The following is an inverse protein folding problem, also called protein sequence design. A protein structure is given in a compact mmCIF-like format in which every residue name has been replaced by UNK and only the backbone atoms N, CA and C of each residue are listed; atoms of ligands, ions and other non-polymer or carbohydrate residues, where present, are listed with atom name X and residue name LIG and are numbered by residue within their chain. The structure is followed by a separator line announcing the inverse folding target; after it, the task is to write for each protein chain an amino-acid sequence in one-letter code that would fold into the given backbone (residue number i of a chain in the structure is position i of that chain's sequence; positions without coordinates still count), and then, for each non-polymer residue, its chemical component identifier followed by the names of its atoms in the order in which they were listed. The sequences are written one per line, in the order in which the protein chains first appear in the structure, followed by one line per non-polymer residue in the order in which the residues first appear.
data_IF_687689461644
#
_entry.id   IF_687689461644
#
_cell.length_a   1.000
_cell.length_b   1.000
_cell.length_c   1.000
_cell.angle_alpha   90.00
_cell.angle_beta   90.00
_cell.angle_gamma   90.00
#
_symmetry.space_group_name_H-M   'P 1'
#
loop_
_entity.id
_entity.type
_entity.pdbx_description
1 polymer ?
#
# COMPACT_ATOMS: atom_id res chain seq x y z
N UNK A 1 -25.17 -5.33 54.00
CA UNK A 1 -25.68 -5.97 52.92
C UNK A 1 -24.56 -6.56 51.43
N UNK A 2 -24.59 -7.42 51.38
CA UNK A 2 -23.47 -8.32 51.09
C UNK A 2 -23.54 -8.03 49.64
N UNK A 3 -23.06 -7.19 48.77
CA UNK A 3 -22.48 -6.56 47.41
C UNK A 3 -23.23 -7.61 46.61
N UNK A 4 -23.80 -8.24 46.50
CA UNK A 4 -23.57 -9.75 45.47
C UNK A 4 -24.16 -8.76 43.75
N UNK A 5 -22.70 -8.55 43.91
CA UNK A 5 -22.13 -8.05 42.09
C UNK A 5 -22.65 -9.40 41.58
N UNK A 6 -22.91 -9.11 40.13
CA UNK A 6 -22.70 -10.45 39.21
C UNK A 6 -21.71 -10.98 39.18
N UNK A 7 -22.01 -13.03 39.06
CA UNK A 7 -21.24 -13.72 39.24
C UNK A 7 -20.58 -14.00 37.92
N UNK A 8 -19.22 -13.13 37.30
CA UNK A 8 -18.57 -13.38 36.00
C UNK A 8 -18.17 -14.25 35.74
N UNK A 9 -17.90 -15.04 34.62
CA UNK A 9 -16.81 -16.16 34.65
C UNK A 9 -15.36 -15.71 33.37
N UNK A 10 -14.29 -16.61 33.14
CA UNK A 10 -13.90 -16.65 32.19
C UNK A 10 -14.21 -17.05 31.14
N UNK A 11 -13.55 -16.60 29.94
CA UNK A 11 -13.54 -17.79 28.30
C UNK A 11 -13.49 -18.91 28.63
N UNK A 12 -12.27 -18.83 28.79
CA UNK A 12 -11.80 -20.57 29.25
C UNK A 12 -12.84 -21.08 30.34
N UNK A 13 -13.57 -20.60 31.27
CA UNK A 13 -14.62 -21.67 31.85
C UNK A 13 -16.08 -21.86 31.37
N UNK A 14 -16.33 -20.81 30.72
CA UNK A 14 -17.42 -20.29 29.50
C UNK A 14 -17.00 -21.80 28.37
N UNK A 15 -16.35 -21.48 27.88
CA UNK A 15 -15.98 -22.31 26.59
C UNK A 15 -15.28 -24.06 27.49
N UNK A 16 -15.24 -24.53 28.60
CA UNK A 16 -15.63 -25.66 28.94
C UNK A 16 -16.94 -26.23 28.74
N UNK A 17 -17.79 -25.49 29.45
CA UNK A 17 -19.21 -25.83 29.14
C UNK A 17 -19.90 -26.35 28.08
N UNK A 18 -19.08 -26.13 27.16
CA UNK A 18 -19.82 -26.27 25.64
C UNK A 18 -19.32 -27.71 24.98
N UNK A 19 -20.19 -28.51 25.01
CA UNK A 19 -20.11 -29.43 24.34
C UNK A 19 -20.16 -30.17 22.85
N UNK A 20 -20.03 -28.72 21.65
CA UNK A 20 -19.93 -28.80 20.49
C UNK A 20 -18.49 -28.53 20.27
N UNK A 21 -17.80 -29.53 20.08
CA UNK A 21 -16.16 -28.94 19.36
C UNK A 21 -16.23 -29.60 17.28
N UNK A 22 -15.65 -28.41 16.84
CA UNK A 22 -15.62 -28.94 15.66
C UNK A 22 -14.02 -28.96 15.13
N UNK A 23 -13.42 -29.87 14.11
CA UNK A 23 -12.58 -30.08 13.64
C UNK A 23 -12.78 -28.62 12.35
N UNK A 24 -11.40 -27.56 12.79
CA UNK A 24 -11.13 -26.56 11.70
C UNK A 24 -9.45 -27.35 11.10
N UNK A 25 -9.92 -27.06 9.81
CA UNK A 25 -8.19 -27.38 8.90
C UNK A 25 -8.19 -26.16 7.83
N UNK A 26 -6.81 -26.39 7.54
CA UNK A 26 -6.86 -25.83 5.99
C UNK A 26 -7.67 -26.57 4.78
N UNK A 27 -8.26 -27.44 4.59
CA UNK A 27 -9.38 -28.15 3.82
C UNK A 27 -10.77 -28.23 4.43
N UNK A 28 -11.14 -27.84 5.86
CA UNK A 28 -11.98 -27.49 6.30
C UNK A 28 -12.02 -26.25 7.26
N UNK A 29 -12.32 -25.14 6.15
CA UNK A 29 -12.53 -23.99 6.69
C UNK A 29 -14.03 -23.52 7.14
N UNK A 30 -14.21 -22.89 8.54
CA UNK A 30 -15.51 -22.57 8.65
C UNK A 30 -15.80 -20.54 8.56
N UNK A 31 -16.88 -20.69 7.94
CA UNK A 31 -17.79 -19.41 8.02
C UNK A 31 -17.82 -18.92 9.19
N UNK A 32 -17.50 -17.71 9.23
CA UNK A 32 -18.14 -17.01 10.75
C UNK A 32 -19.64 -16.32 10.24
N UNK A 33 -20.40 -16.99 9.55
CA UNK A 33 -22.24 -16.19 9.19
C UNK A 33 -22.63 -16.31 10.04
N UNK A 34 -22.85 -16.29 11.03
CA UNK A 34 -24.13 -16.04 11.89
C UNK A 34 -23.46 -15.34 13.41
N UNK A 35 -24.32 -13.99 13.30
CA UNK A 35 -23.87 -13.17 14.27
C UNK A 35 -24.34 -13.74 15.94
N UNK A 36 -25.73 -14.77 15.76
CA UNK A 36 -25.83 -15.38 17.04
C UNK A 36 -24.57 -16.65 17.43
N UNK A 37 -23.42 -16.67 16.70
CA UNK A 37 -22.70 -17.20 17.28
C UNK A 37 -21.66 -17.08 17.92
N UNK A 38 -20.78 -17.51 18.80
CA UNK A 38 -19.03 -16.91 18.66
C UNK A 38 -18.47 -18.22 18.95
N UNK A 39 -17.06 -18.74 17.75
CA UNK A 39 -16.14 -19.71 18.22
C UNK A 39 -15.22 -18.89 18.83
N UNK A 40 -14.55 -20.52 19.92
CA UNK A 40 -13.60 -20.17 21.28
C UNK A 40 -12.44 -21.35 20.26
N UNK A 41 -11.36 -20.57 19.81
CA UNK A 41 -10.23 -21.42 19.82
C UNK A 41 -9.72 -22.17 20.69
N UNK A 42 -10.10 -23.56 20.87
CA UNK A 42 -10.02 -24.74 22.02
C UNK A 42 -8.57 -25.19 22.29
N UNK A 43 -8.64 -25.76 20.89
CA UNK A 43 -6.74 -26.01 20.49
C UNK A 43 -6.54 -25.71 19.07
N UNK A 44 -5.17 -25.55 19.11
CA UNK A 44 -3.99 -25.01 17.93
C UNK A 44 -4.19 -24.07 17.63
N UNK A 45 -4.12 -23.17 16.12
CA UNK A 45 -3.81 -22.14 15.36
C UNK A 45 -4.62 -21.64 14.31
N UNK A 46 -5.20 -20.58 14.34
CA UNK A 46 -6.32 -20.81 13.05
C UNK A 46 -5.69 -18.80 11.98
N UNK A 47 -5.81 -18.73 10.68
CA UNK A 47 -6.01 -17.51 10.19
C UNK A 47 -7.11 -17.18 9.35
N UNK A 48 -7.65 -16.22 9.78
CA UNK A 48 -8.40 -15.24 10.11
C UNK A 48 -8.41 -14.64 8.17
N UNK A 49 -9.39 -15.20 7.78
CA UNK A 49 -9.57 -14.42 6.09
C UNK A 49 -10.75 -13.69 5.61
N UNK A 50 -10.87 -12.77 5.13
CA UNK A 50 -11.74 -11.93 4.22
C UNK A 50 -11.64 -12.60 2.63
N UNK A 51 -12.87 -13.13 2.53
CA UNK A 51 -13.06 -13.85 0.66
C UNK A 51 -14.48 -13.16 0.44
N UNK A 52 -14.22 -13.23 -1.11
CA UNK A 52 -15.03 -12.27 -2.13
C UNK A 52 -15.87 -13.62 -2.98
N UNK A 53 -16.73 -13.77 -2.81
CA UNK A 53 -17.67 -14.62 -3.40
C UNK A 53 -18.77 -14.49 -4.33
N UNK A 54 -18.61 -14.86 -5.71
CA UNK A 54 -19.14 -15.11 -6.91
C UNK A 54 -20.19 -16.82 -7.67
N UNK A 55 -21.25 -16.52 -6.94
CA UNK A 55 -22.20 -17.79 -7.25
C UNK A 55 -21.16 -19.00 -6.52
N UNK A 56 -20.86 -18.97 -4.76
CA UNK A 56 -19.79 -19.68 -4.42
C UNK A 56 -18.59 -20.24 -4.81
N UNK A 57 -18.09 -19.29 -5.74
CA UNK A 57 -16.89 -19.26 -6.44
C UNK A 57 -15.95 -18.28 -5.72
N UNK A 58 -15.04 -18.21 -5.37
CA UNK A 58 -14.04 -17.48 -5.05
C UNK A 58 -13.26 -16.40 -5.91
N UNK A 59 -13.37 -15.73 -6.02
CA UNK A 59 -12.88 -13.93 -7.34
C UNK A 59 -11.90 -13.73 -6.95
N UNK A 60 -11.33 -13.70 -6.02
CA UNK A 60 -9.96 -12.57 -5.78
C UNK A 60 -9.18 -13.84 -4.97
N UNK A 61 -8.11 -13.04 -4.06
CA UNK A 61 -7.14 -13.73 -3.42
C UNK A 61 -7.69 -13.50 -1.87
N UNK A 62 -7.65 -14.86 -1.32
CA UNK A 62 -8.33 -14.24 0.56
C UNK A 62 -7.19 -13.18 1.22
N UNK A 63 -7.68 -12.36 1.34
CA UNK A 63 -7.16 -11.12 2.23
C UNK A 63 -7.12 -11.89 3.29
N UNK A 64 -5.68 -12.00 4.00
CA UNK A 64 -5.58 -12.23 5.51
C UNK A 64 -5.86 -11.09 6.44
N UNK A 65 -6.97 -11.18 7.78
CA UNK A 65 -6.96 -10.39 8.40
C UNK A 65 -5.75 -10.80 9.79
N UNK A 66 -5.84 -11.89 10.42
CA UNK A 66 -4.89 -12.07 11.62
C UNK A 66 -4.99 -13.15 12.01
N UNK A 67 -4.09 -13.82 12.62
CA UNK A 67 -3.57 -15.07 13.01
C UNK A 67 -3.65 -15.32 14.70
N UNK A 68 -4.63 -16.33 15.15
CA UNK A 68 -4.73 -16.54 16.57
C UNK A 68 -4.82 -18.02 16.92
N UNK A 69 -4.10 -18.13 18.22
CA UNK A 69 -3.86 -19.42 19.11
C UNK A 69 -5.16 -19.79 19.68
N UNK A 70 -4.91 -20.90 20.93
CA UNK A 70 -6.22 -21.38 21.54
C UNK A 70 -6.67 -20.05 22.50
N UNK A 71 -7.96 -19.93 23.12
CA UNK A 71 -7.55 -18.84 23.90
C UNK A 71 -8.77 -17.88 23.06
N UNK A 72 -8.83 -17.55 22.21
CA UNK A 72 -9.12 -16.57 21.26
C UNK A 72 -10.91 -16.77 20.90
N UNK A 73 -11.55 -15.91 21.15
CA UNK A 73 -12.82 -15.72 20.65
C UNK A 73 -12.87 -15.19 19.08
N UNK A 74 -13.48 -15.96 18.00
CA UNK A 74 -13.98 -15.36 17.20
C UNK A 74 -15.20 -15.20 17.21
N UNK A 75 -15.90 -13.91 16.70
CA UNK A 75 -16.88 -13.49 16.87
C UNK A 75 -17.71 -14.05 15.56
N UNK A 76 -19.37 -14.19 15.28
CA UNK A 76 -19.66 -14.52 14.32
C UNK A 76 -20.20 -13.12 13.72
N UNK A 77 -20.45 -13.16 12.18
CA UNK A 77 -20.57 -11.30 11.41
C UNK A 77 -22.08 -11.78 10.75
N UNK A 78 -22.88 -10.71 10.45
CA UNK A 78 -24.16 -10.77 10.00
C UNK A 78 -23.36 -11.14 8.31
N UNK A 79 -24.13 -11.87 7.84
CA UNK A 79 -24.11 -12.24 6.39
C UNK A 79 -23.93 -11.31 5.76
N UNK A 80 -22.97 -10.64 4.75
CA UNK A 80 -23.43 -9.70 3.95
C UNK A 80 -24.44 -9.78 2.76
N UNK A 81 -25.23 -9.35 3.59
CA UNK A 81 -26.92 -9.04 2.39
C UNK A 81 -26.43 -8.31 1.11
N UNK A 82 -26.72 -9.20 0.01
CA UNK A 82 -26.46 -8.67 -1.28
C UNK A 82 -27.30 -7.35 -1.16
N UNK A 83 -26.50 -6.24 -2.10
CA UNK A 83 -27.71 -4.95 -2.19
C UNK A 83 -27.52 -5.72 -3.54
N UNK A 84 -29.00 -5.02 -4.06
CA UNK A 84 -29.88 -5.65 -5.50
C UNK A 84 -28.95 -4.93 -6.78
N UNK A 85 -27.91 -4.32 -6.50
CA UNK A 85 -26.97 -4.13 -7.62
C UNK A 85 -25.66 -4.84 -7.66
N UNK A 86 -25.16 -6.10 -6.94
CA UNK A 86 -24.26 -6.79 -5.96
C UNK A 86 -24.38 -8.17 -6.86
N UNK A 87 -23.53 -8.56 -7.09
CA UNK A 87 -23.07 -9.91 -8.24
C UNK A 87 -22.17 -10.35 -6.69
N UNK A 88 -21.94 -9.87 -5.77
CA UNK A 88 -20.67 -10.97 -4.92
C UNK A 88 -20.83 -10.57 -3.72
N UNK A 89 -20.79 -11.56 -2.57
CA UNK A 89 -20.27 -11.88 -1.25
C UNK A 89 -19.70 -11.73 -0.18
N UNK A 90 -19.59 -10.78 0.61
CA UNK A 90 -17.86 -11.16 1.28
C UNK A 90 -18.05 -12.05 2.27
N UNK A 91 -17.29 -12.40 2.80
CA UNK A 91 -17.71 -13.56 3.53
C UNK A 91 -15.91 -13.36 4.98
N UNK A 92 -16.14 -13.81 5.83
CA UNK A 92 -15.32 -14.02 7.12
C UNK A 92 -15.24 -15.83 7.08
N UNK A 93 -13.73 -16.30 6.86
CA UNK A 93 -13.20 -17.41 6.78
C UNK A 93 -12.15 -17.90 6.99
N UNK A 94 -12.06 -18.91 8.65
CA UNK A 94 -11.01 -19.20 9.82
C UNK A 94 -10.90 -20.41 8.93
N UNK A 95 -9.11 -20.38 8.49
CA UNK A 95 -8.68 -22.08 8.31
C UNK A 95 -7.44 -22.60 8.96
N UNK A 96 -7.99 -23.29 10.01
CA UNK A 96 -7.31 -24.31 10.75
C UNK A 96 -5.96 -24.78 10.53
N UNK A 97 -5.15 -24.58 11.82
CA UNK A 97 -3.45 -25.75 11.45
C UNK A 97 -3.91 -26.93 11.66
N UNK A 98 -3.06 -28.25 10.91
CA UNK A 98 -3.17 -29.62 11.41
C UNK A 98 -3.58 -29.72 12.69
N UNK A 99 -5.39 -30.26 13.53
CA UNK A 99 -5.55 -31.00 15.06
C UNK A 99 -6.48 -29.68 15.66
N UNK A 100 -6.32 -28.41 14.42
CA UNK A 100 -7.24 -27.27 15.55
C UNK A 100 -8.85 -27.58 15.76
N UNK A 101 -8.84 -27.22 16.71
CA UNK A 101 -10.31 -27.11 17.22
C UNK A 101 -10.87 -25.89 17.81
N UNK A 102 -11.92 -25.91 17.52
CA UNK A 102 -12.73 -24.44 17.73
C UNK A 102 -14.41 -25.17 18.59
N UNK A 103 -15.01 -24.23 19.72
CA UNK A 103 -16.18 -24.54 20.11
C UNK A 103 -17.10 -23.21 20.04
N UNK A 104 -17.90 -23.89 19.71
CA UNK A 104 -19.11 -22.76 19.29
C UNK A 104 -19.87 -22.48 20.40
N UNK A 105 -19.85 -20.84 21.04
CA UNK A 105 -20.92 -20.59 21.69
C UNK A 105 -21.60 -19.71 21.53
N UNK A 106 -23.42 -19.53 21.80
CA UNK A 106 -23.95 -18.85 21.89
C UNK A 106 -23.92 -17.34 22.03
N UNK A 107 -23.38 -16.67 21.11
CA UNK A 107 -23.29 -14.96 21.55
C UNK A 107 -23.98 -14.84 22.64
N UNK A 108 -25.21 -15.19 23.08
CA UNK A 108 -26.13 -14.68 24.22
C UNK A 108 -24.95 -14.48 25.44
N UNK A 109 -24.29 -15.79 25.35
CA UNK A 109 -23.50 -15.99 26.60
C UNK A 109 -22.36 -15.52 26.79
N UNK A 110 -22.04 -14.25 26.39
CA UNK A 110 -21.13 -13.19 26.15
C UNK A 110 -21.22 -12.48 27.26
N UNK A 111 -22.51 -12.01 27.60
CA UNK A 111 -22.69 -11.28 29.00
C UNK A 111 -22.55 -11.82 30.07
N UNK A 112 -22.29 -13.06 30.26
CA UNK A 112 -21.47 -13.64 31.25
C UNK A 112 -19.75 -13.25 31.52
N UNK A 113 -19.36 -13.19 30.62
CA UNK A 113 -17.79 -12.88 30.86
C UNK A 113 -17.63 -12.20 31.29
N UNK A 114 -16.32 -11.92 32.12
CA UNK A 114 -16.04 -10.82 33.32
C UNK A 114 -15.73 -9.24 31.37
N UNK A 115 -16.19 -8.35 31.66
CA UNK A 115 -16.27 -7.32 30.57
C UNK A 115 -14.92 -6.57 30.34
N UNK A 116 -14.01 -6.35 31.23
CA UNK A 116 -12.48 -6.66 30.80
C UNK A 116 -12.08 -7.33 29.88
N UNK A 117 -12.15 -8.64 30.14
CA UNK A 117 -11.55 -10.11 29.49
C UNK A 117 -12.43 -10.15 27.93
N UNK A 118 -13.59 -9.62 27.98
CA UNK A 118 -14.80 -9.56 26.61
C UNK A 118 -13.26 -8.17 26.03
N UNK A 119 -13.56 -6.82 26.20
CA UNK A 119 -13.20 -6.10 26.01
C UNK A 119 -11.93 -6.22 25.16
N UNK A 120 -10.55 -6.67 25.83
CA UNK A 120 -9.26 -7.10 25.23
C UNK A 120 -9.27 -7.87 24.11
N UNK A 121 -10.07 -8.72 23.99
CA UNK A 121 -10.05 -9.59 22.92
C UNK A 121 -10.83 -8.77 21.68
N UNK A 122 -12.26 -7.91 21.43
CA UNK A 122 -13.21 -7.66 20.86
C UNK A 122 -12.09 -6.18 20.75
N UNK A 123 -11.57 -5.31 21.11
CA UNK A 123 -10.34 -4.75 20.84
C UNK A 123 -9.62 -4.73 19.73
N UNK A 124 -8.97 -5.95 20.15
CA UNK A 124 -7.58 -6.33 18.73
C UNK A 124 -8.30 -7.29 17.92
N UNK A 125 -9.78 -7.57 18.06
CA UNK A 125 -10.38 -7.57 16.83
C UNK A 125 -10.71 -6.66 16.58
N UNK A 126 -11.45 -5.74 16.48
CA UNK A 126 -11.45 -4.40 16.06
C UNK A 126 -10.01 -3.81 15.34
N UNK A 127 -9.04 -3.38 15.88
CA UNK A 127 -7.91 -3.06 15.65
C UNK A 127 -7.37 -3.86 14.15
N UNK A 128 -7.71 -5.20 14.16
CA UNK A 128 -7.16 -6.23 13.28
C UNK A 128 -8.52 -5.76 11.68
N UNK A 129 -9.38 -5.64 11.70
CA UNK A 129 -10.31 -5.32 11.00
C UNK A 129 -9.86 -4.14 10.87
N UNK A 130 -9.88 -2.82 11.44
CA UNK A 130 -9.22 -1.31 10.81
C UNK A 130 -8.34 -1.65 10.40
N UNK A 131 -7.36 -2.21 10.62
CA UNK A 131 -5.81 -1.93 10.02
C UNK A 131 -6.27 -3.06 8.43
N UNK A 132 -6.67 -3.72 7.94
CA UNK A 132 -7.12 -4.56 6.99
C UNK A 132 -7.80 -3.12 6.50
N UNK A 133 -8.84 -2.43 7.00
CA UNK A 133 -9.65 -2.05 5.72
C UNK A 133 -8.82 -0.33 5.37
N UNK A 134 -8.08 0.04 6.45
CA UNK A 134 -7.11 0.98 6.28
C UNK A 134 -6.17 0.82 5.24
N UNK A 135 -5.41 -0.31 4.96
CA UNK A 135 -4.46 -0.46 3.83
C UNK A 135 -4.50 -0.15 2.98
N UNK A 136 -5.96 0.02 2.01
CA UNK A 136 -6.05 0.79 0.63
C UNK A 136 -6.24 2.43 1.01
N UNK A 137 -6.27 2.71 2.11
CA UNK A 137 -5.87 4.51 2.13
C UNK A 137 -4.21 4.96 2.07
N UNK A 138 -4.55 5.69 0.60
CA UNK A 138 -3.53 6.04 0.56
C UNK A 138 -2.52 6.71 1.77
N UNK A 139 -3.09 7.19 2.20
CA UNK A 139 -2.49 8.67 3.54
C UNK A 139 -3.32 8.65 4.53
N UNK A 140 -3.30 7.89 6.00
CA UNK A 140 -3.93 8.12 7.21
C UNK A 140 -3.74 9.38 7.55
N UNK A 141 -5.08 9.70 7.68
CA UNK A 141 -4.80 11.82 7.66
C UNK A 141 -4.54 11.67 9.17
N UNK A 142 -3.50 13.29 9.43
CA UNK A 142 -3.76 13.55 10.75
C UNK A 142 -4.77 13.63 11.44
N UNK A 143 -5.15 13.55 12.92
CA UNK A 143 -6.02 13.27 13.44
C UNK A 143 -5.90 14.84 14.25
N UNK A 144 -7.17 15.57 14.19
CA UNK A 144 -6.99 17.11 14.62
C UNK A 144 -7.78 17.05 16.01
N UNK A 145 -8.27 16.13 16.21
CA UNK A 145 -9.17 15.79 17.53
C UNK A 145 -9.02 14.37 18.20
N UNK A 146 -8.83 14.01 19.49
CA UNK A 146 -8.64 12.76 19.95
C UNK A 146 -10.26 12.59 20.58
N UNK A 147 -10.74 11.20 20.27
CA UNK A 147 -11.81 10.59 20.78
C UNK A 147 -11.46 9.82 22.87
N UNK A 148 -11.77 10.32 23.32
CA UNK A 148 -12.07 9.34 24.65
C UNK A 148 -12.63 8.72 25.32
N UNK A 149 -12.61 7.42 26.14
CA UNK A 149 -13.80 7.21 26.41
C UNK A 149 -13.99 7.49 27.96
N UNK A 150 -15.86 7.91 28.13
CA UNK A 150 -16.19 8.59 29.39
C UNK A 150 -16.38 10.20 29.11
N UNK A 151 -16.17 10.20 27.70
CA UNK A 151 -15.69 12.31 27.54
C UNK A 151 -16.92 12.50 26.50
N UNK A 152 -17.99 13.09 27.19
CA UNK A 152 -19.14 13.70 25.82
C UNK A 152 -18.46 15.54 25.42
N UNK A 153 -18.18 15.11 24.19
CA UNK A 153 -17.65 16.81 23.85
C UNK A 153 -18.37 17.14 22.28
N UNK A 154 -18.44 18.38 22.69
CA UNK A 154 -18.84 19.11 21.05
C UNK A 154 -17.47 19.31 20.44
N UNK A 155 -17.43 19.45 19.12
CA UNK A 155 -16.98 19.24 18.39
C UNK A 155 -16.70 19.78 17.18
N UNK A 156 -16.34 20.55 16.57
CA UNK A 156 -16.25 21.50 15.35
C UNK A 156 -15.79 20.43 14.58
N UNK A 157 -15.85 20.94 13.02
CA UNK A 157 -15.01 20.28 11.76
C UNK A 157 -13.98 19.55 12.06
N UNK A 158 -13.56 18.14 11.71
CA UNK A 158 -12.25 17.97 12.33
C UNK A 158 -12.00 15.83 11.50
N UNK A 159 -11.03 15.73 11.97
CA UNK A 159 -10.52 14.16 11.82
C UNK A 159 -10.12 14.11 13.03
N UNK A 160 -11.74 12.92 13.72
CA UNK A 160 -11.36 12.54 14.88
C UNK A 160 -10.69 10.96 14.32
N UNK A 161 -9.98 10.63 15.70
CA UNK A 161 -9.69 9.09 15.93
C UNK A 161 -9.06 9.03 17.32
N UNK A 162 -8.33 7.61 17.87
CA UNK A 162 -7.97 7.72 19.04
C UNK A 162 -6.43 7.29 19.21
N UNK A 163 -5.58 7.97 20.51
CA UNK A 163 -4.22 8.11 21.22
C UNK A 163 -3.86 6.28 20.74
N UNK A 164 -4.45 5.61 21.73
CA UNK A 164 -4.54 4.49 21.49
C UNK A 164 -5.76 3.45 22.23
N UNK A 165 -5.80 2.49 22.29
CA UNK A 165 -7.09 1.18 22.48
C UNK A 165 -8.55 1.58 20.97
N UNK A 166 -9.35 1.21 21.76
CA UNK A 166 -10.55 1.20 21.24
C UNK A 166 -11.59 2.04 21.61
N UNK A 167 -11.94 3.51 20.83
CA UNK A 167 -13.68 3.88 21.97
C UNK A 167 -14.15 4.01 20.84
N UNK A 168 -15.37 3.42 21.23
CA UNK A 168 -16.71 4.14 20.37
C UNK A 168 -17.50 4.98 20.74
N UNK A 169 -17.50 5.66 19.36
CA UNK A 169 -18.11 7.21 19.66
C UNK A 169 -19.60 6.83 18.91
N UNK A 170 -20.58 7.76 19.86
CA UNK A 170 -21.97 7.90 19.23
C UNK A 170 -22.13 8.00 17.71
N UNK A 171 -22.75 7.90 16.97
CA UNK A 171 -23.48 8.08 15.78
C UNK A 171 -23.37 9.31 15.61
N UNK A 172 -22.94 10.19 14.41
CA UNK A 172 -23.46 11.62 14.11
C UNK A 172 -24.42 11.72 13.29
N UNK A 173 -25.21 12.82 13.56
CA UNK A 173 -26.52 12.73 12.39
C UNK A 173 -25.92 12.46 11.04
N UNK A 174 -26.59 12.20 10.31
CA UNK A 174 -26.80 11.76 8.45
C UNK A 174 -26.70 13.07 7.75
N UNK A 175 -24.99 12.79 7.05
CA UNK A 175 -24.10 13.66 6.21
C UNK A 175 -23.29 14.77 7.08
N UNK A 176 -23.55 14.32 8.20
CA UNK A 176 -22.26 15.17 9.63
C UNK A 176 -21.08 14.75 9.24
N UNK A 177 -20.59 13.48 8.84
CA UNK A 177 -19.67 12.45 8.55
C UNK A 177 -18.90 11.32 8.05
N UNK A 178 -18.00 11.37 7.76
CA UNK A 178 -17.67 9.75 7.24
C UNK A 178 -16.88 9.27 8.13
N UNK A 179 -16.79 7.85 8.48
CA UNK A 179 -16.15 7.08 8.92
C UNK A 179 -14.92 6.56 7.29
N UNK A 180 -13.44 6.47 7.82
CA UNK A 180 -12.88 6.48 6.89
C UNK A 180 -12.86 7.12 5.66
N UNK A 181 -13.60 8.18 5.61
CA UNK A 181 -13.49 9.30 4.36
C UNK A 181 -14.71 8.21 3.84
N UNK A 182 -15.13 7.22 3.65
CA UNK A 182 -15.65 6.66 2.47
C UNK A 182 -17.15 6.29 3.10
N UNK A 183 -17.68 6.04 4.18
CA UNK A 183 -19.00 5.73 4.95
C UNK A 183 -19.62 6.64 5.64
N UNK A 184 -20.95 7.07 5.56
CA UNK A 184 -21.85 7.66 6.76
C UNK A 184 -22.69 6.86 7.38
N UNK A 185 -22.30 6.35 8.25
CA UNK A 185 -22.90 5.27 9.08
C UNK A 185 -24.16 5.28 9.26
N UNK A 186 -24.99 6.40 9.68
CA UNK A 186 -26.20 6.86 9.58
C UNK A 186 -27.20 6.54 8.19
N UNK A 187 -26.41 6.28 6.85
CA UNK A 187 -27.41 5.34 5.95
C UNK A 187 -27.24 4.49 5.81
N UNK A 188 -26.60 3.76 6.88
CA UNK A 188 -26.69 2.01 7.17
C UNK A 188 -27.81 1.65 8.49
N UNK A 189 -27.96 2.71 9.41
CA UNK A 189 -28.88 2.42 10.46
C UNK A 189 -30.18 2.24 9.48
N UNK A 190 -30.73 0.62 10.39
CA UNK A 190 -32.36 0.97 10.66
C UNK A 190 -32.99 1.86 11.03
N UNK A 191 -34.28 2.26 10.63
CA UNK A 191 -34.54 3.03 11.35
C UNK A 191 -35.58 2.56 12.45
N UNK A 192 -35.74 2.88 13.73
CA UNK A 192 -36.64 2.81 14.72
C UNK A 192 -35.40 1.33 15.46
N UNK A 193 -33.83 0.78 15.33
CA UNK A 193 -33.18 0.17 16.03
C UNK A 193 -32.88 0.16 17.26
N UNK A 194 -33.21 -1.00 18.20
CA UNK A 194 -33.52 -0.25 19.92
C UNK A 194 -32.44 0.11 20.64
N UNK A 195 -31.17 0.67 19.52
CA UNK A 195 -29.85 1.18 20.48
C UNK A 195 -29.12 2.16 19.69
N UNK A 196 -28.81 2.66 20.60
CA UNK A 196 -27.78 4.47 19.93
C UNK A 196 -26.57 3.53 19.15
N UNK A 197 -26.58 3.55 17.62
CA UNK A 197 -25.49 3.28 16.94
C UNK A 197 -24.27 3.77 17.26
N UNK A 198 -23.14 3.05 17.44
CA UNK A 198 -22.02 4.03 17.63
C UNK A 198 -20.79 3.12 16.75
N UNK A 199 -19.70 3.78 16.52
CA UNK A 199 -18.63 3.57 15.81
C UNK A 199 -17.32 2.91 16.64
N UNK A 200 -16.38 2.16 16.35
CA UNK A 200 -14.83 1.83 17.01
C UNK A 200 -13.99 2.60 16.20
N UNK A 201 -13.80 3.67 16.96
CA UNK A 201 -12.70 4.04 16.34
C UNK A 201 -11.26 3.64 17.10
N UNK A 202 -10.19 3.25 16.40
CA UNK A 202 -9.39 2.64 16.60
C UNK A 202 -7.99 3.68 16.37
N UNK A 203 -6.77 3.32 16.18
CA UNK A 203 -5.41 4.39 16.19
C UNK A 203 -5.69 4.26 13.82
N UNK A 204 -6.07 3.28 13.46
CA UNK A 204 -6.09 3.36 11.92
C UNK A 204 -7.65 3.34 11.28
N UNK A 205 -8.74 3.85 12.18
CA UNK A 205 -9.89 3.82 12.06
C UNK A 205 -10.07 6.02 12.16
N UNK A 206 -10.44 6.73 11.48
CA UNK A 206 -11.09 8.11 11.79
C UNK A 206 -12.17 8.15 11.43
N UNK A 207 -13.15 9.75 11.75
CA UNK A 207 -14.55 10.04 11.32
C UNK A 207 -13.76 11.26 10.87
N UNK A 208 -14.18 11.79 9.90
CA UNK A 208 -14.04 13.04 9.47
C UNK A 208 -15.88 13.82 9.78
N UNK A 209 -15.50 14.58 10.63
CA UNK A 209 -17.04 15.25 10.56
C UNK A 209 -16.96 16.40 10.22
N UNK A 210 -18.08 17.04 9.37
CA UNK A 210 -18.14 18.30 8.17
C UNK A 210 -18.92 19.21 9.33
N UNK A 211 -20.08 18.98 10.12
CA UNK A 211 -20.33 19.98 10.82
C UNK A 211 -19.96 19.84 12.37
N UNK A 212 -20.34 20.58 13.31
CA UNK A 212 -20.48 20.89 14.59
C UNK A 212 -21.76 19.76 15.16
N UNK A 213 -20.53 18.73 15.88
CA UNK A 213 -21.51 17.53 16.36
C UNK A 213 -21.26 16.81 17.92
N UNK A 214 -21.69 17.25 19.01
CA UNK A 214 -22.05 16.50 19.87
C UNK A 214 -22.09 14.78 20.02
N UNK A 215 -20.63 14.43 20.27
CA UNK A 215 -20.47 13.13 20.63
C UNK A 215 -19.82 12.58 21.81
N UNK A 216 -20.27 11.13 22.17
CA UNK A 216 -19.98 10.73 23.53
C UNK A 216 -18.87 9.48 23.32
N UNK A 217 -17.76 9.35 23.79
CA UNK A 217 -16.89 8.28 23.80
C UNK A 217 -17.29 7.13 24.97
N UNK A 218 -17.16 6.03 24.24
CA UNK A 218 -17.40 4.72 25.37
C UNK A 218 -16.65 3.28 25.28
N UNK A 219 -15.99 2.89 26.15
CA UNK A 219 -14.86 1.84 26.24
C UNK A 219 -15.93 0.40 25.39
N UNK A 220 -14.85 -0.49 24.76
CA UNK A 220 -15.84 -1.92 24.92
C UNK A 220 -16.30 -2.38 26.30
N UNK A 221 -15.20 -2.34 26.92
CA UNK A 221 -15.86 -3.01 28.44
C UNK A 221 -17.31 -2.58 29.05
N UNK A 222 -17.19 -1.00 28.65
CA UNK A 222 -18.45 -0.27 29.32
C UNK A 222 -20.09 -0.67 28.25
N UNK A 223 -19.60 -0.88 27.09
CA UNK A 223 -20.15 -1.46 26.09
C UNK A 223 -20.59 -2.71 26.58
N UNK A 224 -20.20 -3.51 27.09
CA UNK A 224 -20.20 -5.12 27.51
C UNK A 224 -20.49 -5.01 29.05
N UNK A 225 -20.59 -4.05 29.92
CA UNK A 225 -21.31 -4.31 31.04
C UNK A 225 -22.71 -3.81 30.65
N UNK A 226 -23.09 -2.86 29.55
CA UNK A 226 -24.45 -2.49 29.07
C UNK A 226 -25.44 -3.57 28.27
N UNK A 227 -24.82 -4.45 28.14
CA UNK A 227 -25.43 -5.51 27.24
C UNK A 227 -25.74 -4.60 25.69
N UNK A 228 -24.68 -3.83 25.48
CA UNK A 228 -24.86 -3.45 24.30
C UNK A 228 -23.58 -3.40 23.30
N UNK A 229 -22.92 -4.06 23.02
CA UNK A 229 -21.65 -4.36 22.65
C UNK A 229 -22.52 -5.46 21.63
N UNK A 230 -22.93 -6.52 21.63
CA UNK A 230 -23.07 -7.05 20.54
C UNK A 230 -23.64 -6.68 19.42
N UNK A 231 -24.94 -5.98 19.52
CA UNK A 231 -25.74 -4.67 18.39
C UNK A 231 -24.55 -3.89 17.91
N UNK A 232 -23.56 -3.70 18.75
CA UNK A 232 -22.15 -2.61 18.11
C UNK A 232 -21.48 -3.26 17.41
N UNK A 233 -21.02 -4.15 17.30
CA UNK A 233 -20.33 -5.23 16.86
C UNK A 233 -21.35 -5.06 15.53
N UNK A 234 -22.62 -5.92 15.63
CA UNK A 234 -22.81 -6.14 14.25
C UNK A 234 -22.96 -4.77 13.08
N UNK A 235 -23.60 -3.50 13.46
CA UNK A 235 -23.45 -2.13 13.05
C UNK A 235 -22.39 -1.71 12.33
N UNK A 236 -21.28 -2.01 13.52
CA UNK A 236 -19.64 -2.05 12.68
C UNK A 236 -19.56 -2.73 11.71
N UNK A 237 -19.55 -4.22 12.03
CA UNK A 237 -19.66 -5.15 10.53
C UNK A 237 -20.25 -4.88 9.65
N UNK A 238 -21.33 -4.06 9.40
CA UNK A 238 -22.05 -4.03 8.04
C UNK A 238 -21.21 -2.51 7.44
N UNK A 239 -20.58 -1.46 8.76
CA UNK A 239 -19.88 -0.70 8.10
C UNK A 239 -18.77 -1.04 6.93
N UNK A 240 -17.86 -1.75 7.68
CA UNK A 240 -16.85 -2.73 7.43
C UNK A 240 -16.74 -3.54 6.05
N UNK A 241 -17.76 -3.78 5.64
CA UNK A 241 -18.19 -4.60 4.57
C UNK A 241 -18.45 -3.81 3.48
N UNK A 242 -19.02 -2.54 3.76
CA UNK A 242 -19.49 -1.45 2.97
C UNK A 242 -17.96 -0.96 2.65
N UNK A 243 -17.20 -0.78 3.53
CA UNK A 243 -15.70 -0.06 2.99
C UNK A 243 -15.06 -1.19 2.54
N UNK A 244 -14.39 -2.48 2.82
CA UNK A 244 -14.08 -3.33 2.76
C UNK A 244 -14.53 -3.18 0.30
N UNK A 245 -15.61 -3.32 0.44
CA UNK A 245 -16.16 -3.30 -0.94
C UNK A 245 -15.53 -2.13 -1.90
N UNK A 246 -16.33 -0.74 -1.13
CA UNK A 246 -15.52 0.60 -1.79
C UNK A 246 -13.78 0.25 -2.27
N UNK A 247 -13.44 -0.05 -0.98
CA UNK A 247 -11.81 -0.73 -0.92
C UNK A 247 -11.23 -1.32 -2.81
N UNK A 248 -11.95 -2.31 -2.46
CA UNK A 248 -11.79 -3.29 -4.05
C UNK A 248 -12.31 -3.13 -5.11
N UNK A 249 -13.45 -2.22 -5.40
CA UNK A 249 -13.48 -1.33 -6.43
C UNK A 249 -12.86 -0.22 -6.91
N UNK A 250 -12.52 0.51 -5.89
CA UNK A 250 -10.84 1.77 -5.92
C UNK A 250 -9.66 0.23 -6.61
N UNK A 251 -9.11 -0.80 -6.08
CA UNK A 251 -8.00 -1.46 -6.29
C UNK A 251 -8.11 -1.63 -7.38
N UNK A 252 -9.13 -2.66 -8.06
CA UNK A 252 -9.51 -2.17 -9.68
C UNK A 252 -8.68 -1.49 -10.40
N UNK A 253 -9.07 -0.33 -10.07
CA UNK A 253 -8.93 1.15 -11.02
C UNK A 253 -7.53 0.97 -11.06
N UNK A 254 -6.53 0.94 -9.83
CA UNK A 254 -5.92 1.27 -9.33
C UNK A 254 -4.29 0.04 -9.92
N UNK A 255 -4.98 -0.94 -10.04
CA UNK A 255 -4.39 -1.94 -10.52
C UNK A 255 -4.59 -2.12 -12.31
N UNK A 256 -5.31 -1.21 -12.44
CA UNK A 256 -5.27 -1.30 -14.21
C UNK A 256 -4.22 0.01 -14.62
N UNK A 257 -4.00 1.14 -13.54
CA UNK A 257 -3.43 2.16 -14.12
C UNK A 257 -1.75 1.99 -13.46
N UNK A 258 -1.62 0.98 -12.33
CA UNK A 258 -0.12 0.06 -12.41
C UNK A 258 0.37 -0.62 -13.95
N UNK A 259 -0.66 -1.21 -14.27
CA UNK A 259 -0.27 -2.01 -15.35
C UNK A 259 -0.30 -1.12 -16.60
N UNK A 260 -0.59 -0.19 -16.88
CA UNK A 260 0.00 0.70 -17.65
C UNK A 260 1.00 1.16 -17.90
N UNK A 261 1.13 1.96 -16.50
CA UNK A 261 2.80 2.45 -16.14
C UNK A 261 3.57 1.09 -16.14
N UNK A 262 3.44 0.01 -15.91
CA UNK A 262 4.50 -1.02 -16.57
C UNK A 262 4.63 -1.40 -17.73
N UNK A 263 3.66 -1.26 -18.64
CA UNK A 263 3.97 -1.35 -20.10
C UNK A 263 4.55 -0.21 -20.47
N UNK A 264 3.84 1.23 -20.12
CA UNK A 264 5.05 2.57 -20.66
C UNK A 264 6.68 2.34 -20.17
N UNK A 265 6.87 1.74 -18.93
CA UNK A 265 8.37 1.38 -18.40
C UNK A 265 9.23 0.48 -18.87
N UNK A 266 8.02 -0.86 -19.29
CA UNK A 266 8.73 -1.82 -19.98
C UNK A 266 9.09 -1.34 -21.54
N UNK A 267 8.10 -0.82 -22.54
CA UNK A 267 8.46 -0.42 -23.72
C UNK A 267 9.93 0.68 -23.56
N UNK A 268 10.18 1.40 -22.98
CA UNK A 268 11.23 2.19 -22.79
C UNK A 268 12.46 1.34 -22.33
N UNK A 269 12.50 0.91 -21.86
CA UNK A 269 13.49 0.13 -20.85
C UNK A 269 13.94 -1.09 -22.19
N UNK A 270 13.02 -1.45 -23.17
CA UNK A 270 12.76 -2.28 -24.35
C UNK A 270 13.75 -1.52 -25.52
N UNK A 271 13.51 -0.32 -25.47
CA UNK A 271 13.74 0.49 -26.72
C UNK A 271 15.29 0.65 -26.31
N UNK A 272 15.76 1.61 -25.13
CA UNK A 272 16.91 1.74 -24.40
C UNK A 272 17.68 0.17 -24.53
N UNK A 273 17.19 -0.55 -24.70
CA UNK A 273 18.47 -2.14 -24.46
C UNK A 273 18.56 -2.38 -25.99
N UNK A 274 17.51 -2.21 -27.01
CA UNK A 274 17.61 -1.90 -28.34
C UNK A 274 18.94 -1.18 -28.98
N UNK A 275 18.50 0.19 -28.35
CA UNK A 275 19.94 1.05 -29.09
C UNK A 275 20.75 0.61 -28.51
N UNK A 276 21.39 0.36 -27.12
CA UNK A 276 22.45 -0.20 -26.80
C UNK A 276 22.87 -1.56 -27.60
N UNK A 277 22.24 -2.33 -27.95
CA UNK A 277 23.02 -3.37 -29.27
C UNK A 277 23.04 -2.60 -30.30
N UNK A 278 22.73 -1.68 -30.87
CA UNK A 278 23.32 -1.10 -32.43
C UNK A 278 25.34 -0.53 -32.44
N UNK A 279 25.04 -0.79 -30.58
CA UNK A 279 26.87 -0.67 -30.33
C UNK A 279 27.64 -1.18 -29.65
N UNK A 280 27.41 -2.87 -29.76
CA UNK A 280 28.39 -4.09 -29.21
C UNK A 280 28.95 -4.47 -30.15
N UNK A 281 29.63 -3.86 -31.45
CA UNK A 281 30.19 -4.46 -32.43
C UNK A 281 32.11 -3.57 -31.79
N UNK A 282 32.04 -2.50 -31.45
CA UNK A 282 33.55 -1.98 -30.78
C UNK A 282 33.42 -2.40 -28.78
N UNK A 283 34.91 -1.80 -28.99
CA UNK A 283 35.47 -1.92 -26.79
C UNK A 283 35.04 -1.57 -26.51
N UNK A 284 34.55 -1.63 -25.42
CA UNK A 284 33.62 -0.44 -24.12
C UNK A 284 34.81 0.62 -24.30
N UNK A 285 33.89 1.40 -24.36
CA UNK A 285 34.90 2.79 -24.04
C UNK A 285 34.72 2.90 -22.27
N UNK A 286 35.79 3.00 -21.63
CA UNK A 286 35.89 3.36 -20.69
C UNK A 286 35.42 4.68 -20.01
N UNK A 287 34.47 4.31 -19.36
CA UNK A 287 34.08 5.32 -18.10
C UNK A 287 35.03 6.59 -17.86
N UNK A 288 36.42 6.97 -17.74
CA UNK A 288 37.21 7.59 -17.62
C UNK A 288 37.04 9.13 -18.00
N UNK A 289 36.13 9.60 -17.92
CA UNK A 289 36.95 11.41 -17.37
C UNK A 289 35.09 11.67 -16.99
N UNK A 290 35.51 12.37 -15.68
CA UNK A 290 34.48 13.76 -15.68
C UNK A 290 34.62 14.58 -16.11
N UNK A 291 34.26 14.93 -17.49
CA UNK A 291 33.94 15.88 -17.99
C UNK A 291 33.29 16.33 -17.89
N UNK A 292 32.83 18.01 -17.67
CA UNK A 292 31.80 18.67 -17.72
C UNK A 292 30.72 18.34 -18.94
N UNK A 293 29.58 18.28 -18.51
CA UNK A 293 28.99 18.14 -20.13
C UNK A 293 28.38 19.25 -21.18
N UNK A 294 29.03 20.73 -20.57
CA UNK A 294 28.99 21.60 -21.91
C UNK A 294 30.97 21.40 -22.79
N UNK A 295 31.68 21.08 -22.34
CA UNK A 295 32.84 21.09 -22.92
C UNK A 295 32.93 20.13 -24.28
N UNK A 296 32.40 18.99 -23.98
CA UNK A 296 32.33 17.61 -24.07
C UNK A 296 31.21 17.85 -25.60
N UNK A 297 29.68 18.27 -25.31
CA UNK A 297 29.28 18.70 -26.10
C UNK A 297 29.60 19.40 -27.57
N UNK A 298 30.18 20.92 -27.16
CA UNK A 298 30.99 21.68 -27.68
C UNK A 298 31.89 20.49 -29.00
N UNK A 299 33.05 20.08 -28.38
CA UNK A 299 34.30 19.33 -29.15
C UNK A 299 33.42 18.23 -29.88
N UNK A 300 32.13 17.94 -30.04
CA UNK A 300 31.47 16.79 -30.47
C UNK A 300 30.48 17.62 -31.41
N UNK A 301 30.40 19.14 -31.40
CA UNK A 301 29.64 19.61 -32.17
C UNK A 301 30.37 20.41 -33.22
N UNK A 302 31.68 20.70 -32.60
CA UNK A 302 33.00 20.76 -33.71
C UNK A 302 32.91 19.77 -34.97
N UNK A 303 33.28 18.38 -33.87
CA UNK A 303 33.66 17.24 -35.18
C UNK A 303 32.32 17.23 -36.01
N UNK A 304 31.22 17.25 -35.69
CA UNK A 304 29.61 17.12 -36.45
C UNK A 304 29.16 18.35 -37.27
N UNK A 305 29.80 19.11 -37.01
CA UNK A 305 29.86 20.44 -38.68
C UNK A 305 30.95 20.23 -39.63
N UNK A 306 32.20 19.32 -38.49
CA UNK A 306 33.09 19.04 -39.84
C UNK A 306 32.34 17.77 -40.49
N UNK A 307 32.13 16.65 -40.23
CA UNK A 307 31.58 15.72 -40.37
C UNK A 307 30.25 15.37 -41.20
N UNK A 308 29.33 16.48 -41.02
CA UNK A 308 28.02 16.28 -41.13
C UNK A 308 27.02 15.69 -40.27
N UNK A 309 27.49 15.27 -39.21
CA UNK A 309 26.71 14.92 -38.43
C UNK A 309 26.14 15.62 -37.21
N UNK A 310 24.50 15.06 -36.90
CA UNK A 310 24.06 15.75 -36.15
C UNK A 310 23.83 15.20 -35.08
N UNK A 311 24.62 15.66 -33.81
CA UNK A 311 25.07 15.04 -32.20
C UNK A 311 23.80 15.93 -31.50
N UNK A 312 22.93 15.14 -30.99
CA UNK A 312 22.00 15.31 -30.04
C UNK A 312 22.63 15.07 -29.15
N UNK A 313 21.80 16.73 -28.03
CA UNK A 313 22.36 16.85 -26.39
C UNK A 313 21.36 16.09 -25.58
N UNK A 314 21.32 15.10 -25.07
CA UNK A 314 20.53 14.41 -24.05
C UNK A 314 19.97 15.00 -23.18
N UNK A 315 18.35 15.21 -23.32
CA UNK A 315 17.09 15.81 -22.56
C UNK A 315 17.38 15.24 -21.07
N UNK A 316 17.99 16.07 -19.91
CA UNK A 316 17.93 15.37 -18.08
C UNK A 316 16.20 15.43 -17.82
N UNK A 317 15.55 14.36 -17.33
CA UNK A 317 14.01 14.29 -16.89
C UNK A 317 14.28 14.58 -15.72
N UNK A 318 15.53 14.43 -14.71
CA UNK A 318 15.94 14.39 -12.87
C UNK A 318 17.47 15.16 -12.70
N UNK A 319 17.76 16.15 -11.91
CA UNK A 319 18.85 15.80 -11.68
C UNK A 319 19.40 14.56 -10.73
N UNK A 320 20.27 14.04 -11.50
CA UNK A 320 21.40 12.79 -10.73
C UNK A 320 22.60 13.23 -10.74
N UNK A 321 23.14 13.32 -9.56
CA UNK A 321 24.62 13.11 -9.65
C UNK A 321 25.76 12.53 -10.61
N UNK A 322 25.30 12.10 -11.29
CA UNK A 322 26.37 11.52 -12.64
C UNK A 322 26.18 12.40 -13.97
N UNK A 323 27.54 12.65 -14.12
CA UNK A 323 27.71 13.73 -15.51
C UNK A 323 27.70 12.62 -16.79
N UNK A 324 27.12 13.53 -17.69
CA UNK A 324 27.02 12.86 -18.56
C UNK A 324 27.49 12.54 -19.36
N UNK A 325 28.01 11.19 -19.66
CA UNK A 325 28.96 10.77 -20.94
C UNK A 325 29.10 10.50 -21.93
N UNK A 326 30.05 10.67 -22.66
CA UNK A 326 30.24 10.51 -24.21
C UNK A 326 29.09 8.94 -24.72
N UNK A 327 29.20 8.28 -24.07
CA UNK A 327 28.40 7.36 -24.20
C UNK A 327 26.72 7.28 -24.31
N UNK A 328 26.37 8.77 -23.60
CA UNK A 328 25.24 9.46 -23.72
C UNK A 328 24.71 10.07 -24.71
N UNK A 329 25.88 11.09 -25.50
CA UNK A 329 25.62 11.63 -26.37
C UNK A 329 25.76 10.80 -27.74
N UNK A 330 26.63 9.71 -27.79
CA UNK A 330 26.67 8.43 -28.92
C UNK A 330 25.01 7.73 -29.32
N UNK A 331 24.56 7.39 -27.99
CA UNK A 331 23.40 6.25 -27.75
C UNK A 331 22.07 7.81 -28.35
N UNK A 332 21.86 9.05 -27.81
CA UNK A 332 21.22 10.39 -28.60
C UNK A 332 21.17 10.04 -30.03
N UNK A 333 22.50 10.02 -30.35
CA UNK A 333 22.65 10.73 -31.60
C UNK A 333 22.91 9.41 -32.71
N UNK A 334 22.64 8.57 -32.20
CA UNK A 334 22.45 6.96 -33.26
C UNK A 334 24.09 6.97 -33.65
N UNK A 335 25.43 7.59 -33.46
CA UNK A 335 26.35 7.80 -33.83
C UNK A 335 27.35 6.86 -33.32
N UNK A 336 28.07 5.71 -33.88
CA UNK A 336 29.01 4.90 -33.30
C UNK A 336 30.47 5.44 -33.11
N UNK A 337 31.12 5.01 -32.12
CA UNK A 337 32.16 5.48 -31.97
C UNK A 337 33.35 4.31 -31.53
N UNK A 338 34.79 4.42 -32.04
CA UNK A 338 35.54 3.04 -32.05
C UNK A 338 36.89 4.09 -31.34
N UNK A 339 37.60 3.33 -30.08
CA UNK A 339 38.64 3.94 -29.68
C UNK A 339 39.79 3.57 -30.70
N UNK A 340 40.88 4.39 -31.57
CA UNK A 340 42.17 3.66 -31.79
C UNK A 340 43.37 4.13 -31.01
N UNK A 341 44.16 3.50 -31.32
CA UNK A 341 45.94 3.96 -31.00
C UNK A 341 46.58 4.06 -31.67
N UNK A 342 46.88 5.60 -31.98
CA UNK A 342 48.03 5.46 -32.86
C UNK A 342 49.33 5.70 -32.37
N UNK A 343 50.23 4.48 -33.01
CA UNK A 343 51.71 4.95 -32.62
C UNK A 343 52.60 6.25 -33.55
N UNK A 344 53.66 6.75 -33.42
CA UNK A 344 54.05 7.73 -33.74
C UNK A 344 54.61 7.84 -35.40
N UNK A 345 55.25 6.46 -35.24
CA UNK A 345 56.07 5.81 -35.66
C UNK A 345 55.65 5.29 -37.30
N UNK A 346 53.95 5.38 -37.36
CA UNK A 346 53.07 4.91 -38.58
C UNK A 346 52.77 6.48 -39.35
N UNK A 347 53.14 7.36 -38.68
CA UNK A 347 52.66 8.93 -39.27
C UNK A 347 51.84 9.06 -39.32
N UNK A 348 50.45 8.62 -38.42
CA UNK A 348 49.15 8.51 -38.80
C UNK A 348 48.61 9.59 -39.21
N UNK A 349 48.76 10.95 -38.94
CA UNK A 349 48.53 12.33 -38.91
C UNK A 349 48.99 12.94 -40.59
N UNK A 350 49.56 11.76 -41.49
CA UNK A 350 49.79 12.25 -43.02
C UNK A 350 48.98 10.86 -43.25
N UNK A 351 47.91 10.42 -43.33
CA UNK A 351 47.10 9.44 -43.69
C UNK A 351 45.79 10.25 -44.16
N UNK A 352 45.13 9.65 -44.71
CA UNK A 352 43.57 9.93 -44.90
C UNK A 352 42.80 9.95 -43.61
N UNK A 353 43.05 10.65 -42.44
CA UNK A 353 42.39 10.35 -41.64
C UNK A 353 41.04 11.42 -40.86
N UNK A 354 39.99 10.84 -40.77
CA UNK A 354 38.62 11.70 -40.47
C UNK A 354 38.97 12.47 -39.14
N UNK A 355 37.76 13.27 -38.75
CA UNK A 355 37.93 14.39 -37.81
C UNK A 355 37.43 13.18 -36.58
N UNK A 356 38.17 13.62 -34.91
CA UNK A 356 38.44 12.69 -34.24
C UNK A 356 38.24 13.40 -32.74
N UNK A 357 37.53 12.61 -31.96
CA UNK A 357 37.53 13.25 -30.53
C UNK A 357 38.60 12.70 -29.79
N UNK A 358 39.63 12.90 -28.79
CA UNK A 358 40.42 13.41 -28.70
C UNK A 358 39.95 13.57 -26.57
N UNK A 359 41.48 13.22 -25.42
CA UNK A 359 41.58 13.82 -24.18
C UNK A 359 42.70 14.23 -24.22
N UNK A 360 42.64 14.81 -24.03
CA UNK A 360 44.54 16.00 -23.24
C UNK A 360 44.87 14.75 -22.15
N UNK A 361 46.21 13.88 -22.59
CA UNK A 361 46.86 13.49 -21.22
C UNK A 361 46.75 14.44 -19.62
N UNK A 362 47.23 15.53 -20.20
CA UNK A 362 47.58 16.34 -18.72
C UNK A 362 46.07 16.91 -17.88
N UNK A 363 45.03 17.27 -18.56
CA UNK A 363 43.42 18.28 -17.66
C UNK A 363 42.10 17.17 -17.88
N UNK A 364 42.79 15.87 -19.18
CA UNK A 364 41.66 15.15 -19.55
C UNK A 364 40.36 15.89 -19.97
N UNK A 365 41.05 17.04 -20.78
CA UNK A 365 39.72 17.53 -21.60
C UNK A 365 39.45 17.31 -22.52
N UNK A 366 38.26 17.06 -23.01
CA UNK A 366 37.84 17.09 -24.50
C UNK A 366 38.41 17.92 -25.63
N UNK A 367 39.23 17.55 -26.48
CA UNK A 367 39.63 18.42 -27.78
C UNK A 367 38.88 18.08 -29.21
N UNK A 368 38.66 18.44 -30.05
CA UNK A 368 38.35 18.31 -31.48
C UNK A 368 39.43 18.00 -31.75
N UNK A 369 39.78 16.71 -32.69
CA UNK A 369 40.92 17.00 -33.79
C UNK A 369 40.61 16.79 -34.94
N UNK A 370 40.62 17.80 -35.63
CA UNK A 370 40.73 18.13 -37.07
C UNK A 370 41.69 17.98 -38.41
N UNK A 371 41.29 17.09 -39.73
CA UNK A 371 42.18 17.47 -40.67
C UNK A 371 42.37 18.30 -41.18
N UNK A 372 43.56 18.97 -41.19
CA UNK A 372 44.30 19.97 -42.12
C UNK A 372 45.31 19.63 -43.01
N UNK A 373 45.80 20.76 -43.85
CA UNK A 373 46.66 20.50 -45.05
C UNK A 373 47.77 20.08 -45.04
N UNK A 374 48.20 19.47 -45.71
CA UNK A 374 49.86 18.58 -45.83
C UNK A 374 49.75 17.58 -44.43
N UNK A 375 48.57 16.71 -44.26
CA UNK A 375 49.06 15.84 -43.30
C UNK A 375 49.64 16.55 -42.03
N UNK A 376 48.45 17.54 -41.91
CA UNK A 376 48.54 17.77 -40.17
C UNK A 376 47.39 17.76 -39.72
N UNK A 377 47.56 17.84 -37.79
CA UNK A 377 45.88 17.87 -37.70
C UNK A 377 45.95 19.34 -36.88
N UNK A 378 44.77 19.79 -36.72
CA UNK A 378 44.41 21.14 -36.17
C UNK A 378 43.08 20.62 -34.73
N UNK A 379 44.17 21.08 -33.32
CA UNK A 379 43.49 20.60 -31.86
C UNK A 379 42.74 21.69 -31.91
N UNK A 380 41.61 21.62 -31.53
CA UNK A 380 40.33 22.54 -31.06
C UNK A 380 39.82 22.32 -29.76
N UNK A 381 40.31 23.42 -28.54
CA UNK A 381 40.00 23.33 -27.26
C UNK A 381 38.47 24.10 -27.36
N UNK A 382 37.44 23.59 -27.23
CA UNK A 382 35.98 24.28 -27.04
C UNK A 382 36.08 24.92 -25.79
N UNK A 383 36.90 25.49 -24.58
CA UNK A 383 37.25 26.30 -24.03
C UNK A 383 37.75 27.54 -24.27
N UNK A 384 38.75 27.26 -25.37
CA UNK A 384 39.85 28.43 -25.73
C UNK A 384 39.09 28.94 -26.95
N UNK A 385 38.25 29.56 -27.08
CA UNK A 385 37.53 30.15 -27.93
C UNK A 385 38.53 31.48 -28.63
N UNK A 386 39.53 31.29 -29.76
CA UNK A 386 40.00 31.33 -30.69
C UNK A 386 39.30 31.54 -32.14
#
# INVERSE_FOLDING_TARGET
MRDTGPEYTSIAELAARSDTSVSCAANRPLQLDDPDSVWFIDRGAVNLFLVEFKDGVEQAAPQHLLSRESGWLLPGVTPDERDHDEDTTLSLIVKGSPGTRLKRLPASLLSEIHPAELAEQIDTWLTAMTDTLSRFASRLPRPTALAEHGLTRTLAPCTLSVRRGVVWVSEPPRGASLFMDMVDQAELARPGGPHEAVIPLTRTGWLTLFDEVTLSGKSTETLAEQGTLLPALASFHAVAFRIERLNRRLAVVDDANLERERTISRRTAENAARQRLFNIYDKPIGRDAQVEDTSLADALGIIGRYQGIDFKIPVRSRPSDSPVGLVDFLDASGVRARRVRFKAEDEWWRGDSTAMLAFRAEDGRPVALLPGMFGRYREIDPVSKS
#
